data_IF_977735478078
#
_entry.id   IF_977735478078
#
_cell.length_a   1.000
_cell.length_b   1.000
_cell.length_c   1.000
_cell.angle_alpha   90.00
_cell.angle_beta   90.00
_cell.angle_gamma   90.00
#
_symmetry.space_group_name_H-M   'P 1'
#
loop_
_entity.id
_entity.type
_entity.pdbx_description
1 polymer ?
#
# COMPACT_ATOMS: atom_id res chain seq x y z
N UNK A 1 8.56 -0.88 -1.31
CA UNK A 1 8.06 0.27 0.25
C UNK A 1 6.22 0.42 -0.18
N UNK A 2 5.69 0.70 -0.50
CA UNK A 2 3.96 0.41 -0.44
C UNK A 2 3.48 -0.74 0.37
N UNK A 3 3.83 -1.53 -0.32
CA UNK A 3 3.56 -2.84 0.19
C UNK A 3 3.69 -3.53 1.98
N UNK A 4 4.83 -3.14 2.14
CA UNK A 4 5.55 -3.47 3.23
C UNK A 4 5.20 -2.20 4.42
N UNK A 5 4.86 -1.23 4.18
CA UNK A 5 4.41 0.14 4.89
C UNK A 5 2.86 -0.54 5.22
N UNK A 6 1.81 -0.74 4.45
CA UNK A 6 0.60 -0.38 4.47
C UNK A 6 0.49 -2.30 5.55
N UNK A 7 0.92 -3.10 4.89
CA UNK A 7 0.75 -4.40 5.45
C UNK A 7 1.34 -4.87 7.15
N UNK A 8 2.11 -3.52 7.15
CA UNK A 8 3.03 -3.83 8.70
C UNK A 8 4.24 -4.88 8.67
N UNK A 9 4.14 -5.23 7.82
CA UNK A 9 5.83 -5.75 7.47
C UNK A 9 7.36 -5.74 7.82
N UNK A 10 7.09 -4.23 8.24
CA UNK A 10 8.15 -3.91 8.26
C UNK A 10 8.44 -3.89 10.59
N UNK A 11 7.17 -4.56 10.64
CA UNK A 11 7.12 -4.38 12.16
C UNK A 11 8.07 -5.69 12.87
N UNK A 12 8.64 -5.99 13.79
CA UNK A 12 9.36 -6.74 14.53
C UNK A 12 9.26 -8.08 14.41
N UNK A 13 10.40 -8.89 13.82
CA UNK A 13 11.84 -8.77 13.83
C UNK A 13 12.23 -7.99 12.74
N UNK A 14 11.56 -7.74 11.73
CA UNK A 14 11.90 -6.95 10.14
C UNK A 14 11.73 -5.91 10.51
N UNK A 15 12.32 -4.83 11.51
CA UNK A 15 12.75 -3.95 11.48
C UNK A 15 14.12 -3.09 10.58
N UNK A 16 15.08 -3.52 11.06
CA UNK A 16 16.60 -3.73 10.15
C UNK A 16 16.52 -3.87 8.71
N UNK A 17 15.71 -4.77 8.54
CA UNK A 17 15.11 -5.00 7.24
C UNK A 17 14.66 -3.75 6.06
N UNK A 18 13.79 -3.46 6.65
CA UNK A 18 13.11 -2.03 6.10
C UNK A 18 14.37 -1.15 6.22
N UNK A 19 15.10 -0.62 7.20
CA UNK A 19 16.08 0.04 7.11
C UNK A 19 17.34 0.14 6.24
N UNK A 20 17.67 -1.42 5.86
CA UNK A 20 18.17 -1.62 5.07
C UNK A 20 17.66 -1.41 3.00
N UNK A 21 16.49 -2.01 3.02
CA UNK A 21 15.54 -1.76 2.27
C UNK A 21 14.99 -0.55 1.66
N UNK A 22 14.99 0.61 2.82
CA UNK A 22 15.15 2.01 2.58
C UNK A 22 16.77 2.64 1.72
N UNK A 23 17.78 2.30 2.65
CA UNK A 23 18.58 2.72 2.00
C UNK A 23 19.37 2.29 1.12
N UNK A 24 18.69 1.01 0.32
CA UNK A 24 18.76 0.49 -1.05
C UNK A 24 17.86 1.15 -1.75
N UNK A 25 16.69 1.46 -1.33
CA UNK A 25 15.68 2.80 -2.58
C UNK A 25 16.91 4.09 -2.53
N UNK A 26 17.50 4.24 -1.54
CA UNK A 26 18.01 6.20 -1.94
C UNK A 26 19.57 5.44 -2.60
N UNK A 27 19.82 4.13 -2.53
CA UNK A 27 21.02 4.12 -3.07
C UNK A 27 20.57 3.97 -4.70
N UNK A 28 19.48 3.19 -5.10
CA UNK A 28 18.74 2.77 -6.55
C UNK A 28 18.80 4.22 -7.13
N UNK A 29 18.03 4.78 -5.88
CA UNK A 29 17.57 6.41 -6.93
C UNK A 29 19.17 7.28 -6.90
N UNK A 30 19.81 7.24 -6.39
CA UNK A 30 21.77 7.69 -6.60
C UNK A 30 22.45 7.53 -7.75
N UNK A 31 21.99 5.84 -7.78
CA UNK A 31 22.91 5.01 -8.82
C UNK A 31 22.45 5.37 -10.52
N UNK A 32 20.09 5.98 -10.31
CA UNK A 32 19.91 6.46 -11.84
C UNK A 32 20.35 7.69 -11.87
N UNK A 33 19.82 8.54 -10.98
CA UNK A 33 20.97 9.67 -11.25
C UNK A 33 22.47 9.96 -11.62
N UNK A 34 23.30 9.20 -11.28
CA UNK A 34 24.68 9.02 -11.99
C UNK A 34 24.96 8.68 -13.17
N UNK A 35 23.84 7.45 -12.99
CA UNK A 35 24.09 6.83 -15.00
C UNK A 35 23.42 8.11 -15.82
N UNK A 36 21.86 8.08 -15.51
CA UNK A 36 21.51 9.04 -16.29
C UNK A 36 22.37 10.54 -16.80
N UNK A 37 23.36 11.02 -15.78
CA UNK A 37 24.54 12.01 -15.90
C UNK A 37 25.75 11.83 -17.02
N UNK A 38 25.74 10.22 -16.94
CA UNK A 38 27.04 10.52 -17.50
C UNK A 38 27.50 10.34 -19.39
N UNK A 39 26.06 10.65 -19.99
CA UNK A 39 26.09 11.22 -21.38
C UNK A 39 26.50 12.57 -21.27
N UNK A 40 26.42 13.34 -20.42
CA UNK A 40 26.89 15.17 -20.65
C UNK A 40 25.97 16.00 -21.64
N UNK A 41 24.56 15.06 -21.94
CA UNK A 41 23.43 15.92 -23.05
C UNK A 41 23.16 17.06 -22.30
N UNK A 42 22.48 17.94 -23.21
CA UNK A 42 21.81 19.19 -22.48
C UNK A 42 20.82 19.14 -21.25
N UNK A 43 20.30 17.96 -21.16
CA UNK A 43 18.88 17.67 -20.37
C UNK A 43 19.55 17.51 -18.89
N UNK A 44 20.68 15.90 -19.00
CA UNK A 44 21.52 15.92 -17.71
C UNK A 44 22.61 16.89 -17.49
N UNK A 45 22.98 17.56 -18.25
CA UNK A 45 24.08 18.79 -17.55
C UNK A 45 23.27 19.84 -16.85
N UNK A 46 21.84 20.62 -17.06
CA UNK A 46 21.20 21.08 -16.29
C UNK A 46 20.45 20.68 -15.06
N UNK A 47 20.47 19.04 -15.05
CA UNK A 47 20.15 18.38 -13.94
C UNK A 47 21.42 18.70 -12.95
N UNK A 48 22.63 18.18 -13.14
CA UNK A 48 23.97 18.76 -12.24
C UNK A 48 23.99 19.90 -11.98
N UNK A 49 23.78 21.33 -13.10
CA UNK A 49 23.98 22.45 -12.79
C UNK A 49 22.66 22.51 -11.36
N UNK A 50 21.58 22.11 -11.59
CA UNK A 50 20.28 22.25 -9.97
C UNK A 50 21.23 21.59 -8.91
N UNK A 51 21.90 20.32 -8.81
CA UNK A 51 22.49 19.85 -8.08
C UNK A 51 24.11 20.38 -7.59
N UNK A 52 24.74 21.59 -8.09
CA UNK A 52 25.67 21.86 -7.99
C UNK A 52 25.08 23.18 -7.06
N UNK A 53 23.84 24.02 -7.46
CA UNK A 53 23.13 25.18 -6.72
C UNK A 53 22.89 24.57 -5.63
N UNK A 54 22.26 23.36 -5.88
CA UNK A 54 21.65 23.04 -4.12
C UNK A 54 23.30 22.62 -3.36
N UNK A 55 23.81 22.50 -3.83
CA UNK A 55 25.30 21.51 -2.99
C UNK A 55 25.53 23.18 -2.37
N UNK A 56 25.75 24.68 -3.04
CA UNK A 56 26.09 25.65 -2.55
C UNK A 56 25.32 26.13 -1.85
N UNK A 57 23.99 26.41 -1.57
CA UNK A 57 23.17 26.14 -0.67
C UNK A 57 22.79 26.05 0.42
N UNK A 58 23.89 25.14 0.55
CA UNK A 58 24.00 24.30 2.18
C UNK A 58 25.52 25.30 2.90
N UNK A 59 24.33 26.31 4.07
CA UNK A 59 25.23 26.89 4.69
C UNK A 59 27.09 26.74 4.87
N UNK A 60 28.10 27.14 5.33
CA UNK A 60 29.22 26.91 5.92
C UNK A 60 29.90 26.45 4.51
N UNK A 61 29.79 24.95 4.53
CA UNK A 61 30.30 23.91 3.51
C UNK A 61 29.98 24.12 2.19
N UNK A 62 29.17 24.20 1.46
CA UNK A 62 28.01 24.11 0.56
C UNK A 62 29.49 24.42 -0.76
N UNK A 63 29.84 25.85 -0.84
CA UNK A 63 30.98 26.38 -1.77
C UNK A 63 32.03 25.15 -2.21
N UNK A 64 32.91 24.96 -0.90
CA UNK A 64 34.05 23.72 -0.59
C UNK A 64 33.07 22.18 -1.20
N UNK A 65 32.20 21.87 -0.78
CA UNK A 65 31.54 20.51 -1.09
C UNK A 65 31.61 20.66 -2.88
N UNK A 66 30.85 21.72 -3.31
CA UNK A 66 30.88 21.97 -4.73
C UNK A 66 32.60 21.86 -5.19
N UNK A 67 33.24 22.78 -5.04
CA UNK A 67 34.28 22.82 -5.60
C UNK A 67 35.12 21.63 -5.75
N UNK A 68 35.06 20.82 -4.35
CA UNK A 68 35.25 19.11 -4.14
C UNK A 68 34.56 18.32 -5.04
N UNK A 69 33.39 18.19 -5.60
CA UNK A 69 33.02 17.54 -6.52
C UNK A 69 33.20 17.42 -7.58
N UNK A 70 32.89 19.11 -8.12
CA UNK A 70 33.01 19.21 -9.74
C UNK A 70 34.58 19.52 -10.29
N UNK A 71 35.62 19.86 -9.08
CA UNK A 71 36.82 20.37 -9.20
C UNK A 71 37.11 21.64 -9.98
N UNK A 72 35.96 22.61 -9.79
CA UNK A 72 36.28 24.17 -9.75
C UNK A 72 35.12 24.82 -9.71
N UNK A 73 35.34 25.86 -10.70
CA UNK A 73 33.89 26.16 -11.08
C UNK A 73 32.67 25.23 -12.17
N UNK A 74 31.24 25.07 -11.76
CA UNK A 74 30.30 24.29 -12.81
C UNK A 74 30.82 25.05 -14.29
N UNK A 75 31.26 23.81 -15.03
CA UNK A 75 30.66 22.68 -15.12
C UNK A 75 31.44 22.14 -14.45
N UNK A 76 33.38 22.19 -14.37
CA UNK A 76 34.48 21.65 -14.01
C UNK A 76 34.29 20.63 -15.09
N UNK A 77 35.88 20.00 -14.95
CA UNK A 77 36.19 18.97 -15.88
C UNK A 77 36.34 17.71 -14.85
N UNK A 78 35.88 17.44 -14.10
CA UNK A 78 36.18 16.17 -12.73
C UNK A 78 34.86 15.30 -12.84
N UNK A 79 33.89 15.93 -12.97
CA UNK A 79 32.71 15.59 -12.74
C UNK A 79 32.06 14.02 -12.84
N UNK A 80 32.18 13.96 -14.24
CA UNK A 80 31.62 13.05 -15.31
C UNK A 80 32.66 11.39 -14.86
N UNK A 81 33.93 12.00 -14.61
CA UNK A 81 34.79 10.81 -14.59
C UNK A 81 34.78 10.17 -13.08
N UNK A 82 34.09 11.05 -12.56
CA UNK A 82 33.72 10.75 -10.97
C UNK A 82 32.96 9.89 -10.92
N UNK A 83 31.50 10.49 -11.55
CA UNK A 83 30.38 9.78 -11.40
C UNK A 83 30.05 8.56 -12.16
N UNK A 84 31.39 8.56 -13.25
CA UNK A 84 31.73 7.09 -14.11
C UNK A 84 32.01 6.30 -12.66
N UNK A 85 32.85 6.42 -12.14
CA UNK A 85 33.44 5.83 -11.07
C UNK A 85 32.71 5.16 -9.97
N UNK A 86 31.49 6.24 -9.54
CA UNK A 86 30.42 6.03 -8.48
C UNK A 86 29.66 5.18 -9.08
N UNK A 87 28.99 5.52 -10.36
CA UNK A 87 28.15 4.31 -10.85
C UNK A 87 28.72 3.22 -11.70
N UNK A 88 29.37 3.30 -12.30
CA UNK A 88 29.79 1.79 -12.63
C UNK A 88 30.55 0.63 -11.48
N UNK A 89 31.16 1.12 -10.51
CA UNK A 89 31.97 0.56 -9.39
C UNK A 89 31.39 0.68 -8.28
N UNK A 90 31.18 1.73 -7.36
CA UNK A 90 30.94 2.11 -5.96
C UNK A 90 29.33 1.86 -5.44
N UNK A 91 28.69 2.41 -6.24
CA UNK A 91 27.63 2.56 -6.09
C UNK A 91 26.79 0.81 -6.16
N UNK A 92 26.98 0.10 -7.67
CA UNK A 92 26.41 -1.07 -7.95
C UNK A 92 27.30 -2.13 -6.82
N UNK A 93 28.33 -2.10 -6.07
CA UNK A 93 28.71 -3.13 -5.34
C UNK A 93 28.41 -2.53 -4.13
N UNK A 94 28.14 -1.61 -3.52
CA UNK A 94 27.37 -0.95 -2.11
C UNK A 94 25.92 -2.04 -2.44
N UNK A 95 25.50 -1.66 -3.59
CA UNK A 95 23.91 -2.15 -3.77
C UNK A 95 24.07 -3.57 -3.60
N UNK A 96 24.41 -4.13 -4.57
CA UNK A 96 24.97 -6.00 -4.23
C UNK A 96 25.27 -6.16 -2.77
N UNK A 97 25.82 -5.72 -2.31
CA UNK A 97 26.36 -6.11 -0.92
C UNK A 97 25.21 -5.93 0.23
N UNK A 98 24.25 -4.60 0.04
CA UNK A 98 23.26 -4.30 0.92
C UNK A 98 21.81 -5.57 0.50
N UNK A 99 21.56 -5.78 -0.73
CA UNK A 99 21.06 -6.44 -1.31
C UNK A 99 20.99 -7.88 -0.44
N UNK A 100 22.03 -8.77 -0.65
CA UNK A 100 22.53 -10.05 -0.31
C UNK A 100 22.52 -9.76 1.22
N UNK A 101 22.59 -8.87 1.93
CA UNK A 101 21.88 -8.48 3.02
C UNK A 101 20.37 -8.31 3.40
N UNK A 102 19.89 -7.79 3.05
CA UNK A 102 18.52 -7.84 2.87
C UNK A 102 18.02 -8.95 2.27
N UNK A 103 18.14 -9.97 1.22
CA UNK A 103 17.41 -11.13 1.26
C UNK A 103 17.95 -11.97 2.39
N UNK A 104 18.73 -12.35 3.19
CA UNK A 104 19.46 -12.81 3.69
C UNK A 104 18.54 -12.24 5.74
N UNK A 105 18.68 -11.16 5.54
CA UNK A 105 17.70 -11.56 6.87
C UNK A 105 16.10 -11.36 6.50
N UNK A 106 15.62 -11.75 4.88
CA UNK A 106 14.30 -11.86 4.74
C UNK A 106 14.38 -13.68 5.11
N UNK A 107 15.09 -14.38 4.79
CA UNK A 107 15.20 -15.80 4.70
C UNK A 107 15.36 -16.52 6.30
N UNK A 108 16.42 -15.48 7.25
CA UNK A 108 16.39 -15.59 8.49
C UNK A 108 14.97 -15.34 9.00
N UNK A 109 14.53 -14.41 8.75
CA UNK A 109 13.27 -14.15 9.63
C UNK A 109 11.79 -14.56 8.76
N UNK A 110 11.95 -15.00 7.83
CA UNK A 110 11.13 -15.73 7.31
C UNK A 110 10.22 -14.73 6.43
N UNK A 111 9.24 -14.98 5.33
CA UNK A 111 8.61 -13.97 4.71
C UNK A 111 7.30 -14.18 5.80
N UNK A 112 6.37 -12.52 5.73
CA UNK A 112 5.21 -12.23 6.31
C UNK A 112 3.85 -13.15 6.03
N UNK A 113 2.95 -13.50 5.85
CA UNK A 113 1.87 -14.11 5.32
C UNK A 113 0.23 -13.57 6.05
N UNK A 114 -0.39 -13.29 4.97
CA UNK A 114 -1.65 -12.56 5.38
C UNK A 114 -2.59 -13.57 6.42
N UNK A 115 -3.46 -12.81 7.58
CA UNK A 115 -4.18 -14.50 8.50
C UNK A 115 -5.04 -15.34 7.43
N UNK A 116 -5.08 -16.37 7.89
CA UNK A 116 -5.84 -17.41 7.20
C UNK A 116 -5.84 -18.66 7.97
N UNK A 117 -6.14 -20.02 7.41
CA UNK A 117 -6.54 -21.00 7.91
C UNK A 117 -5.22 -21.57 7.92
N UNK A 118 -4.74 -22.21 9.52
CA UNK A 118 -3.68 -23.17 9.64
C UNK A 118 -2.27 -21.94 9.52
N UNK A 119 -2.40 -20.62 9.53
CA UNK A 119 -1.40 -19.47 9.71
C UNK A 119 -1.45 -18.93 11.07
N UNK A 120 -0.65 -19.79 11.39
CA UNK A 120 -0.12 -18.97 12.76
C UNK A 120 1.24 -17.86 13.09
N UNK A 121 1.49 -17.41 13.72
CA UNK A 121 2.44 -16.32 14.21
C UNK A 121 4.12 -17.52 14.23
N UNK A 122 3.58 -18.69 14.25
CA UNK A 122 5.34 -19.60 14.64
C UNK A 122 5.48 -20.32 13.31
N UNK A 123 4.56 -20.26 12.01
CA UNK A 123 4.29 -21.38 10.64
C UNK A 123 4.64 -20.54 9.78
N UNK A 124 4.81 -20.81 9.07
CA UNK A 124 4.63 -20.32 7.48
C UNK A 124 3.80 -21.42 6.30
N UNK A 125 2.97 -21.18 5.61
CA UNK A 125 2.15 -21.57 5.00
C UNK A 125 1.98 -21.25 3.94
N UNK A 126 2.55 -22.29 2.63
CA UNK A 126 3.06 -21.87 1.16
C UNK A 126 3.37 -23.25 0.81
N UNK A 127 3.70 -22.73 -0.63
CA UNK A 127 4.62 -23.96 -1.11
C UNK A 127 6.18 -23.70 -0.97
N UNK A 128 6.98 -25.36 -0.74
CA UNK A 128 8.54 -25.39 -0.82
C UNK A 128 8.77 -24.28 -2.07
N UNK A 129 10.05 -23.86 -1.72
CA UNK A 129 10.72 -23.26 -2.66
C UNK A 129 11.31 -24.01 -4.33
N UNK A 130 11.17 -25.27 -3.89
CA UNK A 130 10.90 -26.29 -5.50
C UNK A 130 10.21 -27.45 -5.05
N UNK A 131 9.37 -27.60 -6.60
CA UNK A 131 9.96 -26.69 -7.87
C UNK A 131 8.77 -25.34 -7.88
N UNK A 132 7.75 -25.58 -6.90
CA UNK A 132 6.28 -24.21 -7.67
C UNK A 132 7.00 -23.19 -7.43
N UNK A 133 7.77 -22.78 -6.29
CA UNK A 133 8.12 -21.62 -5.85
C UNK A 133 8.93 -20.77 -7.19
N UNK A 134 10.09 -21.71 -7.18
CA UNK A 134 11.27 -21.15 -8.29
C UNK A 134 10.67 -21.22 -9.73
N UNK A 135 9.33 -22.01 -10.57
CA UNK A 135 9.05 -22.06 -10.93
C UNK A 135 8.37 -20.87 -11.64
N UNK A 136 7.54 -20.43 -10.74
CA UNK A 136 6.61 -19.10 -10.43
C UNK A 136 7.50 -17.70 -10.51
N UNK A 137 8.55 -17.73 -9.52
CA UNK A 137 9.47 -16.69 -9.82
C UNK A 137 10.13 -16.39 -11.15
N UNK A 138 10.74 -17.93 -11.39
CA UNK A 138 11.43 -17.57 -13.10
C UNK A 138 10.40 -17.13 -14.08
N UNK A 139 9.05 -17.59 -14.01
CA UNK A 139 8.04 -17.30 -14.72
C UNK A 139 7.66 -15.66 -14.92
N UNK A 140 7.68 -15.26 -13.36
CA UNK A 140 7.46 -14.19 -13.24
C UNK A 140 8.94 -12.76 -13.71
N UNK A 141 9.85 -13.57 -13.66
CA UNK A 141 11.18 -12.94 -14.18
C UNK A 141 11.50 -12.71 -15.46
N UNK A 142 11.10 -13.83 -16.54
CA UNK A 142 10.68 -13.79 -17.91
C UNK A 142 9.79 -12.63 -18.45
N UNK A 143 8.25 -12.46 -17.49
CA UNK A 143 7.05 -12.00 -17.54
C UNK A 143 7.75 -10.34 -17.44
N UNK A 144 8.72 -10.34 -16.26
CA UNK A 144 8.88 -8.45 -16.24
C UNK A 144 10.06 -8.16 -17.35
N UNK A 145 11.18 -8.93 -17.59
CA UNK A 145 12.11 -8.84 -18.33
C UNK A 145 11.50 -8.73 -19.81
N UNK A 146 11.10 -9.84 -20.31
CA UNK A 146 9.77 -9.64 -21.96
C UNK A 146 8.93 -8.28 -21.53
N UNK A 147 8.38 -7.61 -20.75
CA UNK A 147 7.66 -6.47 -20.25
C UNK A 147 9.23 -5.27 -20.45
N UNK A 148 9.87 -5.34 -19.97
CA UNK A 148 11.22 -4.20 -20.33
C UNK A 148 11.98 -4.18 -21.54
N UNK A 149 11.93 -5.43 -21.93
CA UNK A 149 12.27 -5.67 -23.45
C UNK A 149 11.40 -4.73 -24.25
N UNK A 150 10.11 -4.97 -24.66
CA UNK A 150 8.84 -4.49 -25.25
C UNK A 150 9.11 -2.92 -25.31
N UNK A 151 9.52 -2.67 -23.90
CA UNK A 151 9.22 -0.94 -23.35
C UNK A 151 10.36 -0.54 -24.44
N UNK A 152 11.24 -0.93 -23.85
CA UNK A 152 12.78 -0.36 -24.86
C UNK A 152 13.31 -0.38 -26.29
N UNK A 153 12.27 -1.63 -26.81
CA UNK A 153 11.91 -1.92 -28.13
C UNK A 153 11.73 -1.00 -28.67
N UNK A 154 10.25 -0.50 -28.13
CA UNK A 154 8.43 0.00 -28.60
C UNK A 154 8.69 1.31 -28.40
N UNK A 155 9.42 2.09 -27.43
CA UNK A 155 9.31 3.24 -26.83
C UNK A 155 10.78 3.44 -26.89
N UNK A 156 11.22 5.29 -27.32
CA UNK A 156 12.46 5.71 -27.18
C UNK A 156 12.54 6.24 -25.58
N UNK A 157 13.55 5.89 -24.65
CA UNK A 157 13.98 6.67 -23.47
C UNK A 157 15.21 7.25 -23.64
N UNK A 158 15.07 8.64 -23.04
CA UNK A 158 16.33 9.44 -23.40
C UNK A 158 16.73 9.85 -24.85
N UNK A 159 16.50 9.99 -25.43
CA UNK A 159 16.98 10.13 -26.97
C UNK A 159 18.05 11.75 -27.06
N UNK A 160 19.45 11.47 -26.83
CA UNK A 160 20.23 12.32 -26.82
C UNK A 160 20.79 13.11 -27.47
N UNK A 161 20.07 12.27 -28.77
CA UNK A 161 20.95 13.03 -29.71
C UNK A 161 19.87 14.11 -30.26
N UNK A 162 18.35 14.27 -29.54
CA UNK A 162 17.91 15.33 -30.39
C UNK A 162 18.51 16.47 -29.25
N UNK A 163 19.07 15.81 -27.50
CA UNK A 163 19.19 16.90 -26.82
C UNK A 163 20.57 17.98 -27.38
N UNK A 164 21.41 17.17 -28.16
CA UNK A 164 22.83 17.46 -28.20
C UNK A 164 23.78 17.40 -26.78
N UNK A 165 25.13 17.86 -27.00
CA UNK A 165 26.07 18.04 -26.19
C UNK A 165 25.17 18.99 -24.63
N UNK A 166 25.45 18.49 -24.12
CA UNK A 166 26.03 20.18 -22.97
C UNK A 166 26.80 21.38 -23.15
N UNK A 167 25.76 21.99 -22.98
CA UNK A 167 26.46 24.01 -23.59
C UNK A 167 25.74 24.48 -22.08
N UNK A 168 26.88 25.52 -21.41
CA UNK A 168 26.03 25.97 -20.26
C UNK A 168 25.11 26.74 -20.69
N UNK A 169 25.27 27.16 -21.68
CA UNK A 169 24.75 28.71 -22.23
C UNK A 169 23.15 29.12 -22.91
N UNK A 170 22.30 27.36 -23.16
CA UNK A 170 21.18 27.45 -23.67
C UNK A 170 20.69 26.78 -22.20
N UNK A 171 19.15 26.60 -22.30
CA UNK A 171 18.61 26.13 -21.74
C UNK A 171 17.08 25.26 -22.57
N UNK A 172 16.80 24.01 -22.39
CA UNK A 172 15.74 23.94 -23.25
C UNK A 172 14.26 23.80 -22.04
N UNK A 173 13.00 23.96 -22.82
CA UNK A 173 11.83 23.96 -21.91
C UNK A 173 11.75 22.31 -21.71
N UNK A 174 11.40 22.15 -20.36
CA UNK A 174 10.73 21.18 -20.31
C UNK A 174 11.97 19.75 -19.00
N UNK A 175 13.08 20.75 -18.64
CA UNK A 175 14.09 20.63 -17.91
C UNK A 175 13.51 19.64 -16.44
N UNK A 176 13.50 18.45 -16.50
CA UNK A 176 12.89 17.92 -15.68
C UNK A 176 13.97 16.69 -15.30
N UNK A 177 14.19 16.23 -14.38
CA UNK A 177 14.98 14.84 -14.09
C UNK A 177 14.18 13.64 -13.96
N UNK A 178 14.70 12.65 -14.33
CA UNK A 178 13.58 11.19 -13.78
C UNK A 178 12.99 11.20 -12.82
N UNK A 179 11.62 10.25 -13.60
CA UNK A 179 10.50 10.52 -12.30
C UNK A 179 11.12 10.05 -10.89
N UNK A 180 11.94 9.29 -10.52
CA UNK A 180 12.09 8.94 -9.42
C UNK A 180 13.08 9.63 -8.56
N UNK A 181 13.91 10.81 -9.48
CA UNK A 181 14.17 12.18 -8.90
C UNK A 181 13.40 13.44 -8.68
N UNK A 182 12.17 13.34 -9.72
CA UNK A 182 11.31 14.13 -9.87
C UNK A 182 10.72 14.92 -8.25
N UNK A 183 10.55 14.26 -7.75
CA UNK A 183 9.74 14.85 -6.08
C UNK A 183 10.75 15.81 -5.48
N UNK A 184 11.93 15.78 -5.76
CA UNK A 184 12.98 16.63 -5.25
C UNK A 184 13.12 17.66 -6.27
N UNK A 185 13.36 17.51 -7.05
CA UNK A 185 12.87 18.89 -8.25
C UNK A 185 11.66 19.68 -7.95
N UNK A 186 10.90 19.11 -7.77
CA UNK A 186 9.39 19.61 -7.23
C UNK A 186 9.27 20.16 -6.13
N UNK A 187 10.11 19.84 -5.30
CA UNK A 187 10.10 20.36 -4.36
C UNK A 187 10.58 22.07 -4.19
N UNK A 188 11.59 22.03 -4.55
CA UNK A 188 12.43 23.60 -5.20
C UNK A 188 11.50 24.00 -5.62
N UNK A 189 10.59 23.81 -6.53
CA UNK A 189 10.06 24.73 -7.77
C UNK A 189 8.80 25.23 -6.73
N UNK A 190 8.28 24.23 -6.11
CA UNK A 190 7.45 25.06 -5.14
C UNK A 190 7.46 26.06 -4.14
N UNK A 191 9.38 26.08 -3.58
CA UNK A 191 9.60 26.77 -2.77
C UNK A 191 8.99 28.08 -3.25
N UNK A 192 8.67 29.24 -2.43
CA UNK A 192 8.74 30.48 -2.48
C UNK A 192 10.35 31.00 -2.75
N UNK A 193 10.03 31.89 -3.94
CA UNK A 193 11.13 32.57 -4.91
C UNK A 193 11.76 33.90 -3.96
N UNK A 194 10.78 34.19 -2.94
CA UNK A 194 11.59 35.76 -2.01
C UNK A 194 12.17 35.30 -0.78
N UNK A 195 12.35 34.05 -0.12
CA UNK A 195 12.74 33.54 0.24
C UNK A 195 14.09 33.59 0.71
N UNK A 196 15.04 34.73 0.73
CA UNK A 196 16.29 35.26 1.03
C UNK A 196 16.38 36.24 1.70
N UNK A 197 17.82 36.01 2.54
CA UNK A 197 17.73 37.63 3.25
C UNK A 197 19.32 36.97 3.36
N UNK A 198 20.18 38.21 3.65
CA UNK A 198 21.13 38.69 3.92
C UNK A 198 21.71 38.60 5.60
N UNK A 199 22.87 37.63 6.19
CA UNK A 199 23.54 38.14 8.05
C UNK A 199 24.42 37.55 7.94
N UNK A 200 25.32 38.00 8.79
CA UNK A 200 26.49 38.04 8.75
C UNK A 200 26.95 38.24 7.97
N UNK A 201 27.35 39.14 6.93
CA UNK A 201 27.83 39.47 4.86
C UNK A 201 27.50 37.77 4.32
N UNK A 202 26.53 37.01 4.75
CA UNK A 202 26.37 35.66 3.81
C UNK A 202 24.88 35.57 3.77
N UNK A 203 24.77 35.29 1.95
CA UNK A 203 23.20 35.20 1.68
C UNK A 203 22.75 34.00 2.12
N UNK A 204 21.23 34.16 2.94
CA UNK A 204 20.97 32.50 3.13
C UNK A 204 19.70 32.50 2.52
N UNK A 205 19.94 31.42 1.33
CA UNK A 205 18.77 30.74 0.61
C UNK A 205 17.92 29.89 1.08
N UNK A 206 16.60 30.50 1.73
CA UNK A 206 15.85 29.80 2.38
C UNK A 206 14.60 28.55 1.63
N UNK A 207 14.97 29.59 0.05
CA UNK A 207 13.85 29.05 -0.85
C UNK A 207 14.86 27.46 -1.39
N UNK A 208 16.44 27.51 -1.12
CA UNK A 208 16.69 26.03 -1.16
C UNK A 208 16.84 25.09 0.28
N UNK A 209 17.09 25.91 0.90
CA UNK A 209 17.26 24.97 2.17
C UNK A 209 16.09 24.49 2.88
N UNK A 210 15.03 25.16 2.62
CA UNK A 210 14.01 24.73 3.15
C UNK A 210 13.13 23.65 2.65
N UNK A 211 13.12 23.59 1.34
CA UNK A 211 12.51 22.67 0.53
C UNK A 211 13.75 21.20 0.95
N UNK A 212 15.38 21.41 0.87
CA UNK A 212 15.44 20.12 1.19
C UNK A 212 15.64 19.11 2.42
N UNK A 213 15.36 20.35 4.07
CA UNK A 213 15.47 20.20 4.82
C UNK A 213 14.04 19.49 5.42
N UNK A 214 12.74 20.01 4.48
CA UNK A 214 11.48 18.95 4.08
C UNK A 214 11.92 17.78 3.69
N UNK A 215 12.51 17.62 2.87
CA UNK A 215 12.44 16.45 2.20
C UNK A 215 13.22 15.52 2.99
N UNK A 216 14.68 16.00 3.55
CA UNK A 216 15.18 15.14 4.38
C UNK A 216 14.33 14.58 5.82
N UNK A 217 13.63 15.88 6.07
CA UNK A 217 13.29 15.14 6.99
C UNK A 217 11.90 13.88 6.60
N UNK A 218 11.20 14.31 5.61
CA UNK A 218 10.34 13.12 5.48
C UNK A 218 10.97 11.73 5.04
N UNK A 219 12.24 11.64 4.11
CA UNK A 219 12.97 10.61 4.49
C UNK A 219 13.58 10.34 5.94
N UNK A 220 13.96 11.15 6.67
CA UNK A 220 14.60 10.51 7.38
C UNK A 220 13.10 9.77 8.31
N UNK A 221 12.01 10.34 8.31
CA UNK A 221 10.88 10.22 9.08
C UNK A 221 9.98 8.87 8.66
N UNK A 222 10.35 8.69 7.23
CA UNK A 222 10.06 6.98 6.63
C UNK A 222 10.81 6.07 6.68
N UNK A 223 12.43 6.65 6.59
CA UNK A 223 13.33 5.77 7.50
C UNK A 223 12.77 5.24 8.74
N UNK A 224 12.60 6.29 9.91
CA UNK A 224 12.70 5.54 11.18
C UNK A 224 11.16 5.18 11.78
N UNK A 225 10.16 5.23 10.78
CA UNK A 225 8.97 4.59 10.96
C UNK A 225 8.87 4.12 11.53
N UNK A 226 9.32 2.20 11.65
CA UNK A 226 9.06 1.37 12.43
C UNK A 226 9.58 1.28 13.89
N UNK A 227 10.43 2.44 14.12
CA UNK A 227 10.65 2.45 15.56
C UNK A 227 9.41 3.43 16.24
N UNK A 228 8.99 4.64 15.51
CA UNK A 228 7.95 5.78 15.62
C UNK A 228 6.48 4.64 16.06
N UNK A 229 6.28 3.96 15.30
CA UNK A 229 5.26 2.59 16.05
C UNK A 229 5.28 2.29 16.62
N UNK A 230 6.59 1.48 16.68
CA UNK A 230 6.94 0.32 17.66
C UNK A 230 6.95 0.87 19.55
N UNK A 231 7.28 2.12 19.32
CA UNK A 231 7.27 3.45 20.30
C UNK A 231 5.91 3.31 20.74
N UNK A 232 5.25 3.80 19.74
CA UNK A 232 3.59 4.46 19.85
C UNK A 232 2.46 3.30 20.59
N UNK A 233 2.96 2.00 19.77
CA UNK A 233 2.09 0.94 20.44
C UNK A 233 2.43 -0.13 21.62
N UNK A 234 4.15 0.49 21.59
CA UNK A 234 4.63 -0.77 22.70
C UNK A 234 4.59 -2.00 22.44
N UNK A 235 4.09 -2.47 21.60
CA UNK A 235 4.39 -3.39 21.22
C UNK A 235 5.80 -4.32 21.24
N UNK A 236 6.37 -5.63 21.57
CA UNK A 236 7.13 -6.12 21.29
C UNK A 236 7.88 -7.44 21.11
N UNK A 237 6.18 -7.80 20.67
CA UNK A 237 5.93 -9.25 20.31
C UNK A 237 6.94 -9.52 18.92
N UNK A 238 7.33 -10.52 18.84
CA UNK A 238 7.33 -10.40 17.39
C UNK A 238 5.99 -11.33 16.25
N UNK A 239 5.78 -10.17 15.17
CA UNK A 239 4.62 -10.25 14.43
C UNK A 239 5.04 -11.17 12.48
N UNK A 240 4.44 -11.95 12.46
CA UNK A 240 4.33 -12.72 10.99
C UNK A 240 3.65 -12.92 10.28
N UNK A 241 2.34 -12.36 11.44
CA UNK A 241 1.43 -12.00 10.64
C UNK A 241 0.87 -10.80 9.90
N UNK A 242 0.61 -10.66 8.67
CA UNK A 242 0.83 -9.31 8.17
C UNK A 242 -0.61 -8.51 8.10
N UNK A 243 -0.86 -7.79 8.42
CA UNK A 243 -1.98 -6.58 8.90
C UNK A 243 -2.70 -6.60 7.74
N UNK A 244 -4.10 -6.36 7.24
CA UNK A 244 -4.90 -5.95 6.10
C UNK A 244 -4.56 -4.09 6.32
N UNK A 245 -4.07 -3.93 5.17
CA UNK A 245 -4.28 -1.73 5.73
C UNK A 245 -5.51 -1.52 6.25
N UNK A 246 -6.65 -1.59 6.04
CA UNK A 246 -8.09 -1.84 6.38
C UNK A 246 -7.87 -1.47 8.11
N UNK A 247 -6.67 -2.54 8.96
CA UNK A 247 -6.99 -3.22 10.04
C UNK A 247 -6.28 -1.93 11.08
N UNK A 248 -5.35 -1.30 10.04
CA UNK A 248 -4.30 -0.58 10.76
C UNK A 248 -4.39 1.04 10.14
N UNK A 249 -6.24 1.35 10.97
CA UNK A 249 -6.55 2.67 9.82
C UNK A 249 -5.73 3.87 9.84
N UNK A 250 -5.06 4.46 11.28
CA UNK A 250 -4.00 5.57 11.44
C UNK A 250 -2.55 5.47 10.24
N UNK A 251 -2.33 3.93 10.65
CA UNK A 251 -1.27 4.12 9.71
C UNK A 251 -1.35 4.12 7.48
N UNK A 252 -2.68 3.56 7.60
CA UNK A 252 -2.79 3.99 6.40
C UNK A 252 -3.19 4.84 5.62
N UNK A 253 -4.04 5.90 7.09
CA UNK A 253 -3.90 7.07 6.73
C UNK A 253 -2.53 7.92 6.39
N UNK A 254 -1.68 7.58 7.36
CA UNK A 254 -0.12 8.43 7.04
C UNK A 254 0.58 7.73 6.08
N UNK A 255 0.26 6.76 5.39
CA UNK A 255 0.73 6.43 4.31
C UNK A 255 0.36 6.99 2.90
N UNK A 256 -1.20 7.16 3.54
CA UNK A 256 -1.88 7.73 2.07
C UNK A 256 -1.24 9.51 2.41
N UNK A 257 -1.25 9.97 3.48
CA UNK A 257 -0.87 11.53 3.51
C UNK A 257 0.53 11.56 2.89
N UNK A 258 1.27 10.31 3.32
CA UNK A 258 2.99 10.75 2.55
C UNK A 258 2.59 10.21 0.81
N UNK A 259 2.00 9.46 0.37
CA UNK A 259 2.26 8.75 -0.75
C UNK A 259 1.22 10.23 -1.43
N UNK A 260 0.21 11.11 -1.16
CA UNK A 260 -0.26 12.03 -1.60
C UNK A 260 1.26 13.43 -1.43
N UNK A 261 1.70 13.78 -0.48
CA UNK A 261 2.24 14.65 -0.61
C UNK A 261 3.74 14.19 -1.53
N UNK A 262 4.32 12.92 -1.76
CA UNK A 262 5.09 12.74 -3.04
C UNK A 262 4.72 13.03 -4.21
N UNK A 263 3.44 12.47 -4.28
CA UNK A 263 2.55 12.50 -5.96
C UNK A 263 2.92 14.11 -6.17
N UNK A 264 2.17 14.89 -5.09
CA UNK A 264 2.34 16.94 -5.06
C UNK A 264 3.63 16.74 -6.00
N UNK A 265 4.35 16.50 -5.04
CA UNK A 265 6.35 16.77 -5.39
C UNK A 265 6.28 16.35 -6.68
N UNK A 266 6.11 14.83 -7.01
CA UNK A 266 6.53 14.88 -8.14
C UNK A 266 5.62 15.74 -9.29
N UNK A 267 4.18 15.75 -9.13
CA UNK A 267 3.12 16.70 -10.45
C UNK A 267 3.99 18.02 -10.40
N UNK A 268 4.86 18.49 -9.54
CA UNK A 268 5.49 19.99 -9.61
C UNK A 268 6.47 19.66 -10.02
N UNK A 269 7.42 18.69 -10.34
CA UNK A 269 8.47 18.16 -11.07
C UNK A 269 7.84 18.97 -12.93
N UNK A 270 6.90 18.46 -13.01
CA UNK A 270 5.88 18.24 -14.36
C UNK A 270 5.30 19.81 -14.63
N UNK A 271 5.28 20.50 -13.88
CA UNK A 271 4.59 21.73 -13.86
C UNK A 271 4.32 22.57 -14.87
N UNK A 272 5.35 22.82 -15.48
CA UNK A 272 5.82 23.37 -17.09
C UNK A 272 4.92 22.45 -17.77
N UNK A 273 4.81 21.02 -18.58
CA UNK A 273 4.20 20.68 -18.97
C UNK A 273 2.71 20.16 -18.56
N UNK A 274 2.32 20.42 -17.35
CA UNK A 274 1.15 20.40 -17.30
C UNK A 274 0.40 21.89 -17.66
N UNK A 275 1.17 23.13 -17.24
CA UNK A 275 0.61 24.02 -17.86
C UNK A 275 0.63 24.34 -19.57
N UNK A 276 1.64 23.65 -20.33
CA UNK A 276 1.46 23.90 -21.59
C UNK A 276 0.42 22.69 -22.17
N UNK A 277 0.42 21.42 -22.14
CA UNK A 277 -0.10 20.61 -22.25
C UNK A 277 -1.57 20.57 -21.95
N UNK A 278 -2.52 21.26 -20.82
CA UNK A 278 -3.44 21.68 -20.57
C UNK A 278 -4.14 22.71 -20.48
N UNK A 279 -3.24 23.34 -21.06
CA UNK A 279 -3.68 24.75 -21.87
C UNK A 279 -3.77 25.93 -20.34
N UNK A 280 -2.93 25.47 -19.20
CA UNK A 280 -3.29 26.56 -17.79
C UNK A 280 -2.23 27.54 -18.04
N UNK A 281 -2.20 28.63 -17.59
CA UNK A 281 -1.13 29.37 -16.75
C UNK A 281 -0.26 28.63 -15.35
N UNK A 282 1.17 29.18 -15.54
CA UNK A 282 2.05 28.49 -15.16
C UNK A 282 1.69 28.87 -13.46
N UNK A 283 1.52 30.06 -13.38
CA UNK A 283 1.34 30.61 -11.64
C UNK A 283 -0.13 30.04 -11.20
N UNK A 284 -0.89 29.79 -12.12
CA UNK A 284 -2.11 28.90 -11.37
C UNK A 284 -1.88 27.74 -11.38
N UNK A 285 -0.77 27.09 -11.66
CA UNK A 285 -0.48 25.47 -11.87
C UNK A 285 0.49 25.12 -10.48
N UNK A 286 1.28 26.51 -10.08
CA UNK A 286 1.79 26.35 -9.37
C UNK A 286 1.45 27.12 -8.12
N UNK A 287 0.15 27.87 -7.80
CA UNK A 287 -0.84 27.59 -6.43
C UNK A 287 -0.76 27.11 -6.29
N UNK A 288 -1.94 25.80 -6.90
CA UNK A 288 -2.99 25.15 -7.02
C UNK A 288 -2.05 23.91 -6.24
N UNK A 289 -0.60 23.74 -7.10
CA UNK A 289 0.18 22.61 -6.48
C UNK A 289 0.92 22.93 -4.82
N UNK A 290 0.92 23.82 -4.70
CA UNK A 290 1.64 24.67 -3.05
C UNK A 290 0.18 24.61 -2.49
N UNK A 291 -1.10 24.65 -2.42
CA UNK A 291 -1.95 24.79 -1.63
C UNK A 291 -2.64 23.28 -1.61
N UNK A 292 -1.87 22.35 -2.54
CA UNK A 292 -2.21 20.64 -2.54
C UNK A 292 -1.29 19.87 -1.42
N UNK A 293 -0.34 20.34 -1.40
CA UNK A 293 0.72 19.78 -0.84
C UNK A 293 0.71 20.35 0.15
N UNK A 294 -0.06 21.01 0.86
CA UNK A 294 -0.30 21.06 2.25
C UNK A 294 -1.85 20.59 2.88
N UNK A 295 -2.90 20.99 1.89
CA UNK A 295 -4.17 20.93 2.33
C UNK A 295 -4.18 18.99 1.68
N UNK A 296 -3.86 18.89 0.45
CA UNK A 296 -3.86 17.31 -0.30
C UNK A 296 -3.70 16.20 0.79
N UNK A 297 -1.99 16.03 1.97
CA UNK A 297 -2.15 15.27 2.43
C UNK A 297 -2.59 15.24 3.52
N UNK A 298 -3.35 16.03 4.16
CA UNK A 298 -4.55 16.78 5.35
C UNK A 298 -5.99 15.74 4.99
N UNK A 299 -6.24 15.86 3.78
CA UNK A 299 -7.04 15.62 3.13
C UNK A 299 -7.27 14.29 2.91
N UNK A 300 -6.37 13.34 2.41
CA UNK A 300 -5.82 12.33 2.42
C UNK A 300 -5.90 10.88 3.44
N UNK A 301 -5.35 11.83 5.04
CA UNK A 301 -5.47 11.01 6.31
C UNK A 301 -6.95 10.96 6.05
N UNK A 302 -7.34 12.55 6.41
CA UNK A 302 -8.76 11.99 7.14
C UNK A 302 -10.12 11.20 6.42
N UNK A 303 -9.91 11.58 4.94
CA UNK A 303 -10.65 10.25 4.01
C UNK A 303 -10.20 8.96 4.44
N UNK A 304 -8.81 8.43 3.73
CA UNK A 304 -8.47 7.27 3.96
C UNK A 304 -9.13 6.54 5.29
N UNK A 305 -8.67 7.70 6.64
CA UNK A 305 -9.09 6.83 8.19
C UNK A 305 -10.36 6.72 7.88
N UNK A 306 -11.14 7.31 7.48
CA UNK A 306 -12.54 7.15 7.22
C UNK A 306 -13.05 6.14 6.75
N UNK A 307 -12.82 5.61 5.16
CA UNK A 307 -12.71 4.96 4.07
C UNK A 307 -12.04 3.34 5.16
N UNK A 308 -11.21 3.41 5.68
CA UNK A 308 -10.61 2.24 6.49
C UNK A 308 -11.64 1.81 7.69
N UNK A 309 -11.81 2.57 8.71
CA UNK A 309 -13.55 2.25 9.78
C UNK A 309 -14.79 1.78 9.04
N UNK A 310 -15.02 2.48 7.68
CA UNK A 310 -16.27 2.35 7.11
C UNK A 310 -16.33 1.04 6.40
N UNK A 311 -14.73 0.18 5.80
CA UNK A 311 -14.41 -0.74 5.24
C UNK A 311 -14.21 -2.35 6.77
N UNK A 312 -14.07 -1.55 7.95
CA UNK A 312 -13.92 -2.92 9.21
C UNK A 312 -15.45 -2.10 9.48
N UNK A 313 -16.18 -1.78 9.45
CA UNK A 313 -17.44 -1.91 10.27
C UNK A 313 -18.42 -2.86 8.52
N UNK A 314 -18.66 -2.61 7.75
CA UNK A 314 -18.39 -3.57 6.68
C UNK A 314 -18.23 -5.09 6.68
N UNK A 315 -16.74 -5.24 7.13
CA UNK A 315 -16.28 -6.80 7.58
C UNK A 315 -16.98 -7.01 8.65
N UNK A 316 -17.32 -6.05 9.92
CA UNK A 316 -18.33 -6.58 11.04
C UNK A 316 -19.53 -6.85 10.44
N UNK A 317 -20.25 -6.24 9.66
CA UNK A 317 -21.33 -6.41 9.20
C UNK A 317 -21.83 -7.73 8.51
N UNK A 318 -20.49 -8.12 7.78
CA UNK A 318 -20.60 -9.34 6.72
C UNK A 318 -20.53 -10.50 8.04
N UNK A 319 -19.68 -10.46 8.90
CA UNK A 319 -19.43 -11.40 9.82
C UNK A 319 -20.51 -11.67 10.82
N UNK A 320 -21.64 -10.77 11.22
CA UNK A 320 -22.75 -10.99 11.74
C UNK A 320 -24.11 -11.17 11.22
N UNK A 321 -24.08 -10.47 9.37
CA UNK A 321 -25.45 -11.22 9.46
C UNK A 321 -25.36 -11.20 7.62
N UNK A 322 -23.76 -11.74 7.02
CA UNK A 322 -23.69 -12.60 6.53
C UNK A 322 -23.58 -11.58 4.97
N UNK A 323 -23.69 -12.37 3.81
CA UNK A 323 -23.18 -11.43 2.85
C UNK A 323 -24.67 -11.05 2.23
N UNK A 324 -24.60 -9.92 1.20
CA UNK A 324 -26.14 -9.23 0.94
C UNK A 324 -26.59 -9.99 -0.57
N UNK A 325 -27.37 -10.81 -0.75
CA UNK A 325 -27.69 -11.89 -1.74
C UNK A 325 -28.14 -11.10 -2.71
N UNK A 326 -28.54 -9.94 -2.54
CA UNK A 326 -29.64 -9.14 -3.93
C UNK A 326 -31.10 -10.07 -3.80
N UNK A 327 -31.23 -10.85 -2.54
CA UNK A 327 -32.76 -11.51 -3.50
C UNK A 327 -33.85 -10.62 -2.12
N UNK A 328 -34.38 -9.87 -2.44
CA UNK A 328 -35.35 -9.20 -1.35
C UNK A 328 -37.07 -10.28 -1.65
N UNK A 329 -37.18 -10.55 -0.47
CA UNK A 329 -38.12 -11.19 -0.06
C UNK A 329 -39.45 -10.42 0.59
N UNK A 330 -40.51 -10.13 0.18
CA UNK A 330 -41.92 -9.44 0.91
C UNK A 330 -42.28 -10.33 1.90
N UNK A 331 -42.86 -10.02 3.00
CA UNK A 331 -43.11 -11.29 4.58
C UNK A 331 -44.70 -10.87 3.98
N UNK A 332 -45.31 -11.76 4.51
CA UNK A 332 -46.85 -11.80 4.69
C UNK A 332 -47.65 -10.44 5.09
N UNK A 333 -46.69 -10.07 6.54
CA UNK A 333 -47.44 -8.16 7.13
C UNK A 333 -46.76 -7.25 5.74
N UNK A 334 -46.16 -7.23 4.69
CA UNK A 334 -45.95 -6.60 3.66
C UNK A 334 -44.44 -5.79 3.84
N UNK A 335 -44.08 -6.15 4.99
CA UNK A 335 -42.16 -6.08 5.15
C UNK A 335 -41.52 -6.39 4.23
N UNK A 336 -40.50 -5.88 3.47
CA UNK A 336 -39.16 -6.82 2.46
C UNK A 336 -38.48 -6.64 3.85
N UNK A 337 -37.65 -7.83 3.26
CA UNK A 337 -36.47 -8.39 3.83
C UNK A 337 -35.48 -8.75 2.89
N UNK A 338 -34.02 -8.51 2.85
CA UNK A 338 -33.27 -8.87 2.23
C UNK A 338 -32.27 -10.00 2.41
N UNK A 339 -32.52 -11.19 1.96
CA UNK A 339 -31.76 -12.59 2.26
C UNK A 339 -30.51 -12.46 2.30
N UNK A 340 -30.10 -12.49 3.96
CA UNK A 340 -28.23 -13.38 3.44
C UNK A 340 -27.42 -14.32 3.99
N UNK A 341 -26.47 -14.55 3.06
CA UNK A 341 -26.45 -15.98 2.40
C UNK A 341 -25.31 -15.83 4.20
N UNK A 342 -25.11 -16.96 4.83
CA UNK A 342 -24.41 -17.15 5.71
C UNK A 342 -23.07 -17.04 5.48
N UNK A 343 -21.82 -16.80 5.88
CA UNK A 343 -20.50 -17.03 6.07
C UNK A 343 -19.90 -17.76 6.46
N UNK A 344 -19.35 -18.58 5.49
CA UNK A 344 -17.90 -19.77 6.45
C UNK A 344 -17.41 -19.30 7.92
N UNK A 345 -17.44 -20.34 8.69
CA UNK A 345 -16.48 -20.21 9.33
C UNK A 345 -15.06 -19.60 9.64
N UNK A 346 -14.47 -20.39 8.23
CA UNK A 346 -13.51 -19.94 7.83
C UNK A 346 -13.18 -18.62 7.75
N UNK A 347 -14.12 -17.62 6.41
CA UNK A 347 -14.04 -16.78 5.96
C UNK A 347 -14.49 -15.49 7.16
N UNK A 348 -15.65 -16.19 8.26
CA UNK A 348 -15.55 -15.40 9.35
C UNK A 348 -14.17 -15.22 10.57
N UNK A 349 -13.85 -16.25 10.60
CA UNK A 349 -12.69 -16.43 11.54
C UNK A 349 -11.54 -14.84 10.77
N UNK A 350 -11.39 -15.12 9.39
CA UNK A 350 -10.86 -14.20 8.65
C UNK A 350 -11.26 -12.46 8.74
N UNK A 351 -12.12 -12.31 8.90
CA UNK A 351 -12.95 -11.28 8.95
C UNK A 351 -12.50 -10.50 10.80
N UNK A 352 -13.00 -11.08 11.61
CA UNK A 352 -12.80 -10.84 12.75
C UNK A 352 -11.50 -11.28 13.35
N UNK A 353 -10.51 -12.16 13.01
CA UNK A 353 -9.48 -12.41 13.65
C UNK A 353 -8.42 -11.75 13.26
N UNK A 354 -8.43 -10.41 13.88
CA UNK A 354 -7.54 -9.62 13.72
C UNK A 354 -7.10 -8.99 15.02
N UNK A 355 -5.56 -8.71 15.30
CA UNK A 355 -5.29 -8.02 16.59
C UNK A 355 -5.67 -6.63 16.65
N UNK A 356 -6.25 -6.42 17.90
CA UNK A 356 -6.71 -4.52 18.35
C UNK A 356 -5.99 -3.96 19.39
N UNK A 357 -5.25 -3.24 18.97
CA UNK A 357 -4.53 -2.31 20.16
C UNK A 357 -4.99 -1.31 20.96
N UNK A 358 -5.45 -1.53 22.43
CA UNK A 358 -5.81 -0.61 23.33
C UNK A 358 -4.71 1.26 23.38
N UNK A 359 -5.55 2.08 23.90
CA UNK A 359 -4.71 3.45 24.15
C UNK A 359 -3.84 3.33 25.34
N UNK A 360 -2.51 3.44 25.46
CA UNK A 360 -1.80 3.36 26.40
C UNK A 360 -2.44 3.72 27.54
N UNK A 361 -2.38 3.06 28.79
CA UNK A 361 -2.79 4.05 30.03
C UNK A 361 -2.05 4.18 30.90
N UNK A 362 -1.50 5.65 30.92
CA UNK A 362 -0.72 6.00 31.56
C UNK A 362 -1.11 5.75 33.39
N UNK A 363 -0.24 5.11 34.13
CA UNK A 363 -0.30 5.75 35.73
C UNK A 363 1.17 6.26 36.19
N UNK A 364 0.48 6.55 37.03
CA UNK A 364 1.76 8.10 37.94
C UNK A 364 2.79 7.17 38.61
N UNK A 365 4.12 7.80 38.15
CA UNK A 365 4.85 7.22 39.17
C UNK A 365 4.78 7.30 40.40
N UNK A 366 5.79 6.67 41.34
CA UNK A 366 6.08 6.54 42.56
C UNK A 366 5.74 8.11 43.24
N UNK A 367 6.39 8.91 42.66
CA UNK A 367 6.28 10.23 42.77
C UNK A 367 4.51 11.44 42.60
N UNK A 368 3.86 10.58 42.18
CA UNK A 368 2.22 11.49 41.92
C UNK A 368 2.74 11.58 40.31
N UNK A 369 3.29 11.64 39.55
CA UNK A 369 4.18 12.31 37.91
C UNK A 369 3.83 11.78 37.34
N UNK A 370 3.58 12.17 36.63
CA UNK A 370 3.40 11.23 34.79
C UNK A 370 4.62 11.89 34.09
N UNK A 371 5.64 11.57 33.63
CA UNK A 371 6.54 11.82 32.80
C UNK A 371 6.18 12.82 31.50
N UNK A 372 7.24 13.51 31.04
CA UNK A 372 6.66 13.92 29.78
C UNK A 372 6.54 13.23 28.59
N UNK A 373 7.54 12.37 28.48
CA UNK A 373 7.61 11.40 27.65
C UNK A 373 6.53 10.16 27.45
N UNK A 374 6.32 9.97 28.68
CA UNK A 374 5.21 9.11 28.91
C UNK A 374 3.74 9.79 28.60
N UNK A 375 3.23 10.80 28.41
CA UNK A 375 1.81 11.67 28.50
C UNK A 375 2.19 11.74 26.70
N UNK A 376 3.02 12.26 26.16
CA UNK A 376 3.11 12.22 24.68
C UNK A 376 2.99 11.15 24.47
N UNK A 377 3.58 9.83 24.93
CA UNK A 377 2.78 8.59 24.33
C UNK A 377 2.43 8.08 24.13
N UNK A 378 1.31 8.27 25.56
CA UNK A 378 -0.11 7.90 25.52
C UNK A 378 -1.39 8.98 24.83
N UNK A 379 -0.66 10.28 24.71
CA UNK A 379 -1.25 11.53 23.42
C UNK A 379 -1.50 10.45 22.37
N UNK A 380 -0.39 10.32 21.64
CA UNK A 380 0.00 9.09 20.46
C UNK A 380 -0.71 7.84 20.11
N UNK A 381 -0.68 7.15 21.17
CA UNK A 381 -1.29 6.05 21.56
C UNK A 381 -3.02 6.32 21.43
N UNK A 382 -3.55 7.61 22.33
CA UNK A 382 -5.04 7.48 21.96
C UNK A 382 -5.08 7.96 20.40
N UNK A 383 -4.27 8.66 19.79
CA UNK A 383 -4.55 9.58 18.29
C UNK A 383 -4.55 8.52 17.49
N UNK A 384 -3.76 7.24 17.90
CA UNK A 384 -3.59 6.37 16.64
C UNK A 384 -5.05 5.38 16.70
N UNK A 385 -5.30 5.14 18.20
CA UNK A 385 -6.44 3.72 18.64
C UNK A 385 -7.86 4.21 19.16
N UNK A 386 -7.90 5.56 19.54
CA UNK A 386 -9.31 5.93 20.23
C UNK A 386 -10.60 5.52 19.16
N UNK A 387 -10.06 5.48 17.73
CA UNK A 387 -11.37 5.47 16.57
C UNK A 387 -11.78 3.96 16.39
N UNK A 388 -11.06 2.89 17.08
CA UNK A 388 -11.06 1.34 16.58
C UNK A 388 -11.99 1.11 17.01
N UNK A 389 -12.87 -0.07 16.06
CA UNK A 389 -13.99 -0.71 16.60
C UNK A 389 -13.34 -1.43 17.63
N UNK A 390 -14.55 -1.52 18.28
CA UNK A 390 -14.48 -2.90 19.38
C UNK A 390 -14.62 -4.32 18.78
N UNK A 391 -13.50 -5.31 18.70
CA UNK A 391 -13.79 -6.62 18.67
C UNK A 391 -14.86 -7.61 18.72
N UNK A 392 -15.36 -8.17 18.02
CA UNK A 392 -16.49 -8.81 17.62
C UNK A 392 -16.29 -9.53 18.82
N UNK A 393 -17.34 -10.11 19.91
CA UNK A 393 -17.18 -10.91 20.97
C UNK A 393 -17.73 -12.17 20.29
N UNK A 394 -17.29 -13.43 21.42
CA UNK A 394 -18.34 -14.43 20.27
C UNK A 394 -19.20 -15.26 20.69
N UNK A 395 -20.28 -14.31 22.07
CA UNK A 395 -21.30 -14.09 22.15
C UNK A 395 -22.32 -13.09 21.42
N UNK A 396 -21.51 -11.86 20.64
CA UNK A 396 -22.31 -11.49 19.39
C UNK A 396 -22.51 -12.63 17.91
N UNK A 397 -21.46 -13.29 17.91
CA UNK A 397 -21.32 -14.47 17.07
C UNK A 397 -22.53 -15.02 16.94
N UNK A 398 -22.45 -16.06 18.07
CA UNK A 398 -23.60 -16.90 18.60
C UNK A 398 -25.31 -16.53 18.25
N UNK A 399 -25.44 -15.22 19.29
CA UNK A 399 -26.80 -14.56 18.97
C UNK A 399 -26.79 -14.25 17.61
N UNK A 400 -25.68 -13.84 16.47
CA UNK A 400 -26.24 -13.44 15.46
C UNK A 400 -26.39 -14.88 14.17
N UNK A 401 -25.69 -15.82 14.70
CA UNK A 401 -25.75 -16.75 14.21
C UNK A 401 -27.26 -18.00 14.62
N UNK A 402 -27.63 -17.82 15.54
CA UNK A 402 -28.78 -18.09 15.89
C UNK A 402 -29.67 -17.41 15.36
N UNK A 403 -29.66 -15.87 15.30
CA UNK A 403 -30.54 -15.01 14.61
C UNK A 403 -30.80 -15.83 13.07
N UNK A 404 -29.52 -15.72 12.05
CA UNK A 404 -29.72 -15.82 10.68
C UNK A 404 -30.55 -17.18 10.68
N UNK A 405 -30.38 -18.36 11.46
CA UNK A 405 -30.81 -19.78 11.09
C UNK A 405 -32.48 -19.37 11.57
N UNK A 406 -32.75 -18.89 12.37
CA UNK A 406 -34.42 -18.86 12.64
C UNK A 406 -35.03 -18.09 11.50
N UNK A 407 -34.01 -16.75 11.03
CA UNK A 407 -34.68 -15.91 9.90
C UNK A 407 -34.87 -17.14 8.49
N UNK A 408 -33.70 -17.69 8.42
CA UNK A 408 -33.75 -18.34 7.01
C UNK A 408 -35.14 -19.40 7.27
N UNK A 409 -34.51 -20.30 8.47
CA UNK A 409 -35.82 -21.29 8.79
C UNK A 409 -37.04 -20.78 8.26
N UNK A 410 -37.79 -19.80 9.06
CA UNK A 410 -38.71 -19.09 9.03
C UNK A 410 -38.91 -18.27 7.46
N UNK A 411 -38.53 -17.83 6.89
CA UNK A 411 -38.19 -17.97 5.39
C UNK A 411 -39.17 -18.49 4.83
N UNK A 412 -38.15 -20.00 4.60
CA UNK A 412 -38.37 -21.38 4.32
C UNK A 412 -39.37 -21.67 4.53
N UNK A 413 -40.32 -21.83 5.49
CA UNK A 413 -41.85 -21.99 6.05
C UNK A 413 -42.43 -21.03 5.48
N UNK A 414 -42.66 -20.07 5.76
CA UNK A 414 -43.46 -19.13 4.70
C UNK A 414 -43.38 -19.38 3.48
N UNK A 415 -42.21 -19.74 2.33
CA UNK A 415 -42.19 -20.05 1.27
C UNK A 415 -43.15 -21.21 1.22
N UNK A 416 -42.58 -22.16 1.69
CA UNK A 416 -43.23 -23.54 1.71
C UNK A 416 -45.31 -23.16 1.68
N UNK A 417 -45.36 -22.40 2.92
CA UNK A 417 -46.54 -22.10 3.16
C UNK A 417 -47.51 -21.40 1.97
N UNK A 418 -46.83 -20.56 1.11
CA UNK A 418 -47.28 -19.80 0.16
C UNK A 418 -47.46 -20.75 -0.77
N UNK A 419 -46.37 -21.58 -1.65
CA UNK A 419 -46.26 -22.24 -2.28
C UNK A 419 -47.04 -23.61 -2.28
N UNK A 420 -47.75 -24.12 -1.16
CA UNK A 420 -48.93 -25.02 -0.29
C UNK A 420 -50.11 -24.56 -1.08
N UNK A 421 -49.93 -23.35 -0.31
CA UNK A 421 -51.39 -22.38 -0.74
C UNK A 421 -51.80 -22.09 -2.28
N UNK A 422 -50.79 -21.63 -2.93
CA UNK A 422 -51.34 -21.88 -4.67
C UNK A 422 -51.69 -22.81 -5.05
N UNK A 423 -50.66 -23.98 -4.59
CA UNK A 423 -50.93 -25.47 -5.24
C UNK A 423 -52.50 -25.75 -4.71
N UNK A 424 -53.04 -25.42 -3.50
CA UNK A 424 -54.17 -25.77 -3.18
C UNK A 424 -55.21 -24.94 -3.92
N UNK A 425 -55.37 -23.93 -4.29
CA UNK A 425 -55.64 -22.66 -5.33
C UNK A 425 -55.83 -23.39 -6.78
N UNK A 426 -54.34 -23.98 -6.90
CA UNK A 426 -54.46 -24.61 -8.49
C UNK A 426 -55.53 -25.41 -8.64
N UNK A 427 -55.42 -26.21 -7.56
CA UNK A 427 -56.23 -27.84 -7.36
C UNK A 427 -55.50 -28.96 -7.62
N UNK A 428 -54.40 -28.50 -7.01
CA UNK A 428 -53.63 -29.89 -6.92
C UNK A 428 -52.54 -29.77 -5.68
N UNK A 429 -53.37 -30.42 -4.47
CA UNK A 429 -52.56 -30.25 -3.35
C UNK A 429 -51.10 -30.63 -3.21
N UNK A 430 -51.14 -32.00 -3.82
CA UNK A 430 -49.98 -33.16 -3.77
C UNK A 430 -49.00 -32.72 -4.57
N UNK A 431 -48.88 -31.27 -5.32
CA UNK A 431 -47.64 -31.11 -6.07
C UNK A 431 -46.68 -31.06 -5.31
N UNK A 432 -45.05 -31.10 -6.25
CA UNK A 432 -43.89 -30.75 -4.58
C UNK A 432 -44.09 -29.55 -4.52
N UNK A 433 -43.58 -29.43 -3.15
CA UNK A 433 -43.23 -28.13 -2.41
C UNK A 433 -41.66 -27.66 -3.18
N UNK A 434 -41.00 -28.47 -3.51
CA UNK A 434 -39.69 -28.02 -4.21
C UNK A 434 -40.07 -28.08 -5.62
N UNK A 435 -38.72 -27.14 -6.12
CA UNK A 435 -38.86 -27.18 -7.38
C UNK A 435 -38.16 -28.20 -8.02
N UNK A 436 -38.62 -28.86 -8.84
CA UNK A 436 -38.43 -30.18 -9.57
C UNK A 436 -36.90 -29.39 -10.75
N UNK A 437 -35.57 -30.03 -10.12
CA UNK A 437 -34.63 -29.40 -11.12
C UNK A 437 -34.85 -30.49 -12.41
N UNK A 438 -35.42 -30.33 -13.17
CA UNK A 438 -35.12 -30.76 -15.04
C UNK A 438 -33.89 -30.39 -15.30
N UNK A 439 -32.86 -30.28 -14.85
CA UNK A 439 -31.35 -29.81 -15.40
C UNK A 439 -31.38 -28.68 -16.45
N UNK A 440 -32.57 -28.24 -16.70
CA UNK A 440 -33.05 -26.65 -17.55
C UNK A 440 -33.23 -25.40 -16.92
N UNK A 441 -31.75 -24.99 -16.90
CA UNK A 441 -31.90 -23.78 -15.78
C UNK A 441 -32.87 -22.65 -16.60
N UNK A 442 -33.89 -22.62 -15.36
CA UNK A 442 -35.02 -21.24 -15.25
C UNK A 442 -33.98 -20.24 -15.48
N UNK A 443 -34.46 -19.15 -16.14
CA UNK A 443 -33.60 -18.06 -16.42
C UNK A 443 -33.70 -17.13 -15.00
N UNK A 444 -33.98 -17.55 -14.00
CA UNK A 444 -33.30 -16.94 -12.45
C UNK A 444 -31.99 -16.97 -12.38
N UNK A 445 -31.50 -15.76 -11.08
CA UNK A 445 -29.97 -15.79 -11.30
C UNK A 445 -29.51 -16.89 -10.36
N UNK A 446 -28.15 -17.30 -10.70
CA UNK A 446 -28.26 -18.85 -10.41
C UNK A 446 -26.88 -18.69 -8.55
N UNK A 447 -27.64 -18.88 -7.46
CA UNK A 447 -26.71 -18.97 -7.01
C UNK A 447 -24.91 -19.23 -7.13
N UNK A 448 -23.90 -18.65 -6.70
CA UNK A 448 -22.60 -19.24 -6.31
C UNK A 448 -22.79 -20.58 -5.82
N UNK A 449 -22.71 -21.66 -6.43
CA UNK A 449 -22.52 -23.05 -6.08
C UNK A 449 -21.45 -23.01 -5.58
N UNK A 450 -20.94 -23.07 -4.53
CA UNK A 450 -20.00 -23.60 -3.28
C UNK A 450 -21.13 -24.48 -2.04
N UNK A 451 -21.30 -25.54 -2.78
CA UNK A 451 -21.77 -26.44 -2.19
C UNK A 451 -20.69 -27.47 -1.02
N UNK A 452 -20.75 -27.40 0.00
CA UNK A 452 -19.93 -28.45 0.81
C UNK A 452 -20.81 -29.39 0.80
N UNK A 453 -20.24 -30.60 0.31
CA UNK A 453 -20.60 -31.87 0.63
C UNK A 453 -20.89 -32.06 1.74
N UNK A 454 -21.93 -32.33 2.80
CA UNK A 454 -22.23 -33.17 3.80
C UNK A 454 -21.57 -34.55 3.70
N UNK A 455 -20.39 -34.99 5.04
CA UNK A 455 -19.74 -36.02 5.48
C UNK A 455 -21.17 -37.00 5.34
N UNK A 456 -20.83 -38.46 4.33
CA UNK A 456 -22.01 -39.54 5.01
C UNK A 456 -21.35 -39.67 5.94
N UNK A 457 -23.07 -40.09 6.47
CA UNK A 457 -22.48 -40.74 8.26
C UNK A 457 -21.71 -42.00 7.97
N UNK A 458 -20.86 -42.61 9.20
CA UNK A 458 -19.89 -43.70 9.66
C UNK A 458 -20.88 -45.35 9.32
N UNK A 459 -20.82 -45.80 7.97
CA UNK A 459 -21.05 -47.03 7.49
C UNK A 459 -21.87 -47.28 6.58
N UNK A 460 -22.13 -46.44 5.85
CA UNK A 460 -22.46 -46.74 4.02
C UNK A 460 -21.13 -47.11 3.60
N UNK A 461 -21.22 -48.41 2.54
CA UNK A 461 -20.47 -48.87 1.93
C UNK A 461 -20.83 -48.28 0.62
N UNK A 462 -19.68 -47.62 -0.78
CA UNK A 462 -20.58 -47.16 -1.29
C UNK A 462 -20.81 -48.86 -2.74
N UNK A 463 -22.10 -48.04 -3.28
CA UNK A 463 -22.28 -49.86 -4.27
C UNK A 463 -21.69 -49.47 -5.51
N UNK A 464 -20.70 -51.02 -5.57
CA UNK A 464 -20.17 -50.29 -7.31
C UNK A 464 -20.95 -51.43 -8.27
N UNK A 465 -21.74 -50.41 -9.28
CA UNK A 465 -22.48 -50.17 -10.34
C UNK A 465 -21.58 -51.70 -11.32
N UNK A 466 -22.18 -52.84 -11.28
CA UNK A 466 -21.75 -53.47 -12.78
C UNK A 466 -22.95 -53.14 -13.39
N UNK A 467 -22.90 -53.07 -14.70
CA UNK A 467 -23.72 -53.21 -15.98
C UNK A 467 -22.56 -54.29 -16.79
N UNK A 468 -23.24 -55.46 -17.79
CA UNK A 468 -22.18 -56.33 -18.56
C UNK A 468 -23.79 -56.03 -19.82
N UNK A 469 -23.87 -55.83 -21.11
CA UNK A 469 -24.01 -56.28 -22.12
C UNK A 469 -25.84 -56.77 -22.20
N UNK A 470 -26.45 -55.54 -23.14
CA UNK A 470 -26.93 -56.60 -24.44
C UNK A 470 -27.00 -55.73 -25.50
N UNK A 471 -27.03 -56.06 -26.80
CA UNK A 471 -26.54 -55.53 -28.55
C UNK A 471 -27.84 -55.80 -28.64
N UNK A 472 -28.75 -54.74 -29.91
CA UNK A 472 -28.55 -54.76 -31.14
C UNK A 472 -28.15 -53.70 -32.20
#
# INVERSE_FOLDING_TARGET
MLRVFFTGAFRKPRELNWVIGFVLFILAMAEGFTGYSLPDDLLSGNGLRIIDGMIKGLPVIGTWTSFLLFGGEFPGTEIVGRLYTLHILLLPAILVGLLLVHLMLMIINKHTQFAGPARTNENVVGYPMMPVYMSKMGGFFFITFGVIVLIASLFTINPIWNYGPYDPSPVSAGTQPDWYIGFADGALRLAPSHWEFVFLNHTWSLNIIVPVLVLGLFIVAVLIYPFIEAWITGDKREHHIAQRPRNAATRTAIGAAGVVFYAVLWAAAASDLIATHFWLTMEGVILFLQITLIVGPIIAYFVTKRICIALQKKDREIALHGYESGRIVRLPGGEYIEVHQPVDEYERYKLVGHEIYEPLVVRPNAKGRIGFWQNTRASLSRWFFEDRLAPVTQTEIDAAVAHQHHTLEHIAHEEEEEIRGAHERAGFPDAPLDPIDDGKHSETAVHPTHLIAAEPEPGTKPEKNREKDSGQ
#
